data_IF_566906648426
#
_entry.id   IF_566906648426
#
_cell.length_a   1.000
_cell.length_b   1.000
_cell.length_c   1.000
_cell.angle_alpha   90.00
_cell.angle_beta   90.00
_cell.angle_gamma   90.00
#
_symmetry.space_group_name_H-M   'P 1'
#
loop_
_entity.id
_entity.type
_entity.pdbx_description
1 polymer ?
#
# COMPACT_ATOMS: atom_id res chain seq x y z
N UNK A 1 -25.67 -16.69 -4.12
CA UNK A 1 -26.70 -17.52 -4.69
C UNK A 1 -27.21 -16.70 -6.12
N UNK A 2 -26.66 -15.71 -6.60
CA UNK A 2 -26.90 -15.25 -7.93
C UNK A 2 -25.58 -15.52 -8.92
N UNK A 3 -24.90 -15.44 -8.86
CA UNK A 3 -24.05 -15.44 -10.10
C UNK A 3 -24.13 -16.32 -10.79
N UNK A 4 -24.85 -17.47 -10.51
CA UNK A 4 -24.47 -18.41 -11.41
C UNK A 4 -25.74 -17.96 -13.05
N UNK A 5 -26.62 -16.82 -12.77
CA UNK A 5 -27.54 -16.29 -13.75
C UNK A 5 -26.65 -15.00 -14.62
N UNK A 6 -25.27 -14.63 -13.73
CA UNK A 6 -24.64 -13.59 -14.49
C UNK A 6 -23.78 -14.12 -15.36
N UNK A 7 -23.80 -13.20 -16.76
CA UNK A 7 -23.00 -13.64 -18.16
C UNK A 7 -21.46 -13.10 -17.33
N UNK A 8 -20.31 -13.59 -18.32
CA UNK A 8 -19.20 -13.75 -17.88
C UNK A 8 -18.48 -12.31 -17.75
N UNK A 9 -19.37 -11.13 -18.57
CA UNK A 9 -18.72 -9.48 -18.30
C UNK A 9 -19.50 -8.92 -16.95
N UNK A 10 -20.52 -9.68 -16.94
CA UNK A 10 -21.11 -9.06 -15.04
C UNK A 10 -20.21 -9.62 -13.69
N UNK A 11 -19.60 -10.90 -14.43
CA UNK A 11 -18.82 -12.00 -13.52
C UNK A 11 -17.23 -11.32 -12.78
N UNK A 12 -16.90 -11.09 -14.41
CA UNK A 12 -15.47 -10.09 -14.33
C UNK A 12 -15.68 -8.88 -13.92
N UNK A 13 -16.80 -7.90 -13.88
CA UNK A 13 -17.09 -6.98 -13.73
C UNK A 13 -16.98 -6.68 -12.05
N UNK A 14 -18.11 -7.67 -11.76
CA UNK A 14 -18.20 -7.15 -10.21
C UNK A 14 -16.65 -7.71 -9.43
N UNK A 15 -16.42 -8.83 -10.10
CA UNK A 15 -14.88 -9.13 -9.31
C UNK A 15 -13.90 -7.92 -9.24
N UNK A 16 -13.65 -7.51 -10.61
CA UNK A 16 -12.70 -6.12 -10.46
C UNK A 16 -13.43 -4.93 -9.64
N UNK A 17 -14.60 -4.85 -9.33
CA UNK A 17 -15.10 -3.83 -8.44
C UNK A 17 -15.01 -4.24 -7.35
N UNK A 18 -14.88 -5.16 -6.89
CA UNK A 18 -14.49 -6.01 -5.38
C UNK A 18 -12.86 -5.73 -5.06
N UNK A 19 -12.06 -6.43 -6.17
CA UNK A 19 -10.59 -6.05 -5.89
C UNK A 19 -10.56 -4.74 -5.77
N UNK A 20 -10.89 -3.88 -7.01
CA UNK A 20 -10.78 -2.34 -6.39
C UNK A 20 -10.97 -1.96 -4.95
N UNK A 21 -12.11 -2.16 -4.80
CA UNK A 21 -12.83 -1.98 -2.74
C UNK A 21 -11.27 -2.38 -1.85
N UNK A 22 -11.00 -4.03 -2.44
CA UNK A 22 -10.60 -4.56 -1.38
C UNK A 22 -8.35 -4.11 -1.51
N UNK A 23 -8.81 -3.16 -2.55
CA UNK A 23 -7.03 -2.55 -2.73
C UNK A 23 -7.47 -1.45 -2.35
N UNK A 24 -7.93 -0.79 -2.27
CA UNK A 24 -8.81 0.65 -1.66
C UNK A 24 -8.31 0.62 -0.23
N UNK A 25 -9.35 -0.19 0.15
CA UNK A 25 -9.40 -0.60 2.32
C UNK A 25 -7.40 -1.21 2.45
N UNK A 26 -7.14 -2.08 2.11
CA UNK A 26 -6.00 -2.44 2.15
C UNK A 26 -4.20 -1.21 2.22
N UNK A 27 -5.14 -0.26 1.09
CA UNK A 27 -3.84 0.44 0.51
C UNK A 27 -3.72 2.01 1.70
N UNK A 28 -4.91 1.80 2.34
CA UNK A 28 -5.84 3.31 3.36
C UNK A 28 -4.76 2.55 4.76
N UNK A 29 -5.02 1.32 5.36
CA UNK A 29 -4.13 0.68 6.47
C UNK A 29 -3.22 0.76 6.10
N UNK A 30 -2.47 0.36 5.06
CA UNK A 30 -0.53 0.42 5.02
C UNK A 30 -0.45 1.72 5.07
N UNK A 31 -0.72 2.95 4.21
CA UNK A 31 -0.89 4.12 4.43
C UNK A 31 -0.58 4.71 5.79
N UNK A 32 -2.13 4.50 6.57
CA UNK A 32 -1.44 4.47 8.04
C UNK A 32 -0.54 4.20 9.25
N UNK A 33 0.03 2.82 8.33
CA UNK A 33 1.03 2.13 9.01
C UNK A 33 2.34 2.91 9.15
N UNK A 34 2.51 3.61 7.49
CA UNK A 34 3.67 3.90 7.18
C UNK A 34 4.14 5.53 7.95
N UNK A 35 2.16 6.29 7.84
CA UNK A 35 2.33 7.52 8.49
C UNK A 35 2.94 7.02 10.17
N UNK A 36 2.64 6.37 10.95
CA UNK A 36 3.03 5.87 12.16
C UNK A 36 4.32 6.11 11.99
N UNK A 37 4.82 4.80 11.25
CA UNK A 37 6.22 4.35 11.46
C UNK A 37 7.06 5.83 11.35
N UNK A 38 6.74 6.39 10.45
CA UNK A 38 7.44 8.00 10.26
C UNK A 38 7.24 8.91 11.12
N UNK A 39 6.02 8.94 11.91
CA UNK A 39 5.74 9.68 13.30
C UNK A 39 6.83 9.43 14.79
N UNK A 40 6.67 8.18 14.40
CA UNK A 40 8.00 7.10 15.43
C UNK A 40 9.07 7.66 15.44
N UNK A 41 9.70 7.41 13.83
CA UNK A 41 10.71 7.76 13.78
C UNK A 41 11.26 9.08 13.90
N UNK A 42 10.38 10.16 13.66
CA UNK A 42 10.52 11.53 13.61
C UNK A 42 11.13 11.58 15.44
N UNK A 43 10.06 11.33 15.94
CA UNK A 43 9.88 11.63 17.42
C UNK A 43 11.63 11.08 18.00
N UNK A 44 11.62 9.81 17.60
CA UNK A 44 12.77 8.82 18.13
C UNK A 44 14.44 10.04 17.68
N UNK A 45 14.15 10.45 16.43
CA UNK A 45 15.57 11.32 16.30
C UNK A 45 15.26 12.71 16.83
N UNK A 46 14.22 13.31 17.08
CA UNK A 46 14.09 14.13 17.78
C UNK A 46 13.99 14.64 19.50
N UNK A 47 14.11 13.22 19.87
CA UNK A 47 14.28 12.89 21.52
C UNK A 47 15.82 12.69 21.81
N UNK A 48 16.49 12.50 20.89
CA UNK A 48 18.28 11.55 21.03
C UNK A 48 19.05 13.50 21.15
N UNK A 49 19.50 12.98 22.19
CA UNK A 49 20.74 14.15 22.99
C UNK A 49 21.30 14.52 21.80
N UNK A 50 21.56 15.37 21.31
CA UNK A 50 22.92 15.71 20.66
C UNK A 50 24.39 15.18 21.40
N UNK A 51 24.28 13.66 21.42
CA UNK A 51 25.31 13.50 22.44
C UNK A 51 26.72 13.40 21.55
N UNK A 52 27.14 14.90 22.72
CA UNK A 52 28.75 15.27 22.07
C UNK A 52 29.21 13.82 22.16
N UNK A 53 30.57 14.08 21.35
CA UNK A 53 31.26 12.76 21.41
C UNK A 53 32.48 12.54 21.77
N UNK A 54 32.57 13.01 23.41
CA UNK A 54 33.55 13.54 24.22
C UNK A 54 33.36 11.97 25.39
N UNK A 55 32.71 11.61 26.00
CA UNK A 55 33.23 10.62 27.19
C UNK A 55 32.63 9.64 27.67
N UNK A 56 31.90 8.68 27.10
CA UNK A 56 30.85 7.31 27.12
C UNK A 56 32.14 6.79 26.17
N UNK A 57 32.00 5.29 26.68
CA UNK A 57 32.96 3.77 25.07
C UNK A 57 31.42 3.44 24.42
N UNK A 58 31.24 5.36 23.62
CA UNK A 58 30.18 5.31 22.83
C UNK A 58 30.44 4.91 21.04
N UNK A 59 31.73 4.34 20.89
CA UNK A 59 31.65 3.43 19.87
C UNK A 59 31.08 2.35 19.19
N UNK A 60 30.90 1.51 20.08
CA UNK A 60 29.47 0.47 19.87
C UNK A 60 28.69 0.68 19.88
N UNK A 61 28.01 1.26 20.41
CA UNK A 61 26.43 1.78 20.70
C UNK A 61 26.00 3.04 19.88
N UNK A 62 27.03 3.43 19.12
CA UNK A 62 26.85 4.10 17.84
C UNK A 62 26.69 3.76 16.59
N UNK A 63 27.61 3.08 16.69
CA UNK A 63 27.85 1.87 15.56
C UNK A 63 26.65 1.23 15.54
N UNK A 64 26.02 0.46 16.43
CA UNK A 64 24.94 -0.18 16.23
C UNK A 64 23.78 0.20 15.97
N UNK A 65 23.53 1.65 16.42
CA UNK A 65 22.57 2.50 16.26
C UNK A 65 22.35 2.67 14.98
N UNK A 66 23.58 2.95 14.30
CA UNK A 66 23.74 3.89 12.68
C UNK A 66 23.05 2.54 11.72
N UNK A 67 23.58 1.29 11.90
CA UNK A 67 23.10 0.38 11.45
C UNK A 67 21.82 0.03 11.81
N UNK A 68 21.41 0.12 13.04
CA UNK A 68 19.90 -0.09 13.15
C UNK A 68 19.01 0.91 12.34
N UNK A 69 19.43 2.30 12.30
CA UNK A 69 18.76 3.36 11.60
C UNK A 69 19.11 2.83 9.96
N UNK A 70 19.75 2.63 9.43
CA UNK A 70 20.00 2.26 8.34
C UNK A 70 18.94 0.71 7.69
N UNK A 71 18.72 0.33 8.60
CA UNK A 71 17.89 -0.60 8.61
C UNK A 71 16.46 -0.75 8.21
N UNK A 72 16.02 0.31 9.49
CA UNK A 72 14.94 0.75 9.29
C UNK A 72 14.55 1.57 7.98
N UNK A 73 15.27 2.64 7.81
CA UNK A 73 15.48 3.64 6.18
C UNK A 73 15.10 2.70 5.04
N UNK A 74 15.64 1.42 5.33
CA UNK A 74 15.69 0.41 4.36
C UNK A 74 14.25 -0.36 4.36
N UNK A 75 13.59 -0.83 5.06
CA UNK A 75 12.57 -1.14 5.45
C UNK A 75 11.33 -0.08 4.82
N UNK A 76 11.54 1.38 5.47
CA UNK A 76 10.34 2.16 5.38
C UNK A 76 10.55 2.47 3.41
N UNK A 77 11.62 2.53 3.31
CA UNK A 77 12.09 2.67 1.46
C UNK A 77 11.21 1.13 0.94
N UNK A 78 11.64 0.14 1.27
CA UNK A 78 10.48 -0.97 0.44
C UNK A 78 9.20 -1.03 1.34
N UNK A 79 8.70 -0.36 2.35
CA UNK A 79 6.99 -0.13 2.27
C UNK A 79 6.61 0.79 1.45
N UNK A 80 6.85 1.86 1.36
CA UNK A 80 6.75 3.12 0.14
C UNK A 80 6.89 2.36 -1.40
N UNK A 81 7.82 1.55 -1.92
CA UNK A 81 7.98 0.89 -3.20
C UNK A 81 6.76 0.50 -3.39
N UNK A 82 6.23 -0.72 -2.24
CA UNK A 82 4.96 -1.59 -2.36
C UNK A 82 3.76 -0.69 -1.83
N UNK A 83 3.58 0.45 -1.42
CA UNK A 83 2.16 1.47 -1.56
C UNK A 83 2.06 1.80 -2.87
N UNK A 84 3.21 2.17 -3.76
CA UNK A 84 3.06 2.53 -4.96
C UNK A 84 2.88 1.38 -5.98
N UNK A 85 3.21 0.39 -5.99
CA UNK A 85 2.55 -0.66 -6.54
C UNK A 85 1.09 -1.30 -6.18
N UNK A 86 0.88 -1.22 -5.23
CA UNK A 86 -0.57 -1.22 -5.01
C UNK A 86 -1.35 -0.55 -5.18
N UNK A 87 -1.21 1.14 -5.24
CA UNK A 87 -1.70 2.34 -5.79
C UNK A 87 -1.88 1.82 -7.48
N UNK A 88 -1.27 1.39 -7.94
CA UNK A 88 -0.79 1.10 -10.13
C UNK A 88 -1.68 -0.31 -9.86
N UNK A 89 -1.78 -1.00 -9.22
CA UNK A 89 -2.52 -1.98 -9.00
C UNK A 89 -4.62 -1.73 -8.87
N UNK A 90 -4.57 -1.17 -7.95
CA UNK A 90 -5.81 -0.63 -7.63
C UNK A 90 -6.38 0.34 -8.93
N UNK A 91 -5.60 0.92 -9.31
CA UNK A 91 -5.79 1.38 -10.63
C UNK A 91 -6.32 0.86 -11.99
N UNK A 92 -5.07 -0.41 -12.09
CA UNK A 92 -5.41 -1.48 -13.21
C UNK A 92 -6.78 -2.04 -12.51
N UNK A 93 -7.35 -2.41 -11.82
CA UNK A 93 -8.45 -3.01 -11.07
C UNK A 93 -9.74 -1.86 -11.78
N UNK A 94 -9.53 -0.92 -11.24
CA UNK A 94 -10.33 0.00 -11.66
C UNK A 94 -10.94 0.55 -13.56
N UNK A 95 -9.57 0.41 -14.07
CA UNK A 95 -9.55 0.15 -15.59
C UNK A 95 -10.59 -0.70 -15.90
N UNK A 96 -9.96 -2.07 -15.79
CA UNK A 96 -10.92 -3.44 -16.35
C UNK A 96 -11.94 -3.61 -15.52
N UNK A 97 -12.56 -2.98 -14.38
CA UNK A 97 -14.03 -2.62 -14.07
C UNK A 97 -14.95 -2.23 -14.68
N UNK A 98 -14.05 -0.95 -15.41
CA UNK A 98 -14.68 0.30 -16.29
C UNK A 98 -14.76 -0.80 -17.84
N UNK A 99 -14.01 -1.85 -18.13
CA UNK A 99 -13.83 -1.95 -19.51
C UNK A 99 -15.26 -3.13 -19.48
N UNK A 100 -15.18 -4.43 -18.19
CA UNK A 100 -16.14 -5.23 -17.91
C UNK A 100 -17.12 -4.84 -17.95
N UNK A 101 -17.70 -3.52 -17.14
CA UNK A 101 -18.77 -2.99 -17.30
C UNK A 101 -19.88 -2.62 -18.96
N UNK A 102 -18.38 -2.16 -19.48
CA UNK A 102 -19.10 -1.33 -20.94
C UNK A 102 -19.50 -2.13 -21.74
N UNK A 103 -18.30 -3.19 -21.55
CA UNK A 103 -18.80 -5.00 -22.59
C UNK A 103 -20.06 -5.52 -21.64
N UNK A 104 -20.45 -5.98 -20.69
CA UNK A 104 -22.04 -6.16 -19.89
C UNK A 104 -23.29 -5.20 -20.52
N UNK A 105 -23.02 -3.86 -20.78
CA UNK A 105 -23.87 -3.07 -21.23
C UNK A 105 -24.07 -3.19 -22.77
N UNK A 106 -22.79 -3.34 -23.23
CA UNK A 106 -23.22 -2.93 -24.92
C UNK A 106 -24.28 -5.00 -25.31
N UNK A 107 -23.53 -6.26 -24.39
CA UNK A 107 -24.03 -7.41 -24.49
C UNK A 107 -25.33 -7.36 -24.31
N UNK A 108 -25.58 -6.27 -23.06
CA UNK A 108 -27.77 -6.57 -22.60
C UNK A 108 -28.25 -5.84 -23.57
N UNK A 109 -27.59 -5.06 -24.41
CA UNK A 109 -28.30 -3.84 -25.76
C UNK A 109 -28.52 -5.01 -27.15
N UNK A 110 -27.54 -5.40 -27.27
CA UNK A 110 -27.52 -6.85 -28.36
C UNK A 110 -28.48 -7.65 -28.22
N UNK A 111 -28.53 -8.32 -26.96
CA UNK A 111 -30.03 -9.25 -26.69
C UNK A 111 -31.28 -8.58 -26.42
N UNK A 112 -31.93 -7.52 -27.08
CA UNK A 112 -32.67 -6.70 -26.98
C UNK A 112 -33.39 -6.94 -28.77
#
# INVERSE_FOLDING_TARGET
MFDFLKNEYERKRDYYRNLYQDLQENITDYSNGIAEINSMLSSYKGKMPHSSSGSIPSNEFVSKREQLDEKLTKYISAAKEKQSSLIAAKQAAYNRYIYYRDQANAKAKEGK
#
